data_IF_667614312958
#
_entry.id   IF_667614312958
#
_cell.length_a   1.000
_cell.length_b   1.000
_cell.length_c   1.000
_cell.angle_alpha   90.00
_cell.angle_beta   90.00
_cell.angle_gamma   90.00
#
_symmetry.space_group_name_H-M   'P 1'
#
loop_
_entity.id
_entity.type
_entity.pdbx_description
1 polymer ?
#
# COMPACT_ATOMS: atom_id res chain seq x y z
N UNK A 1 10.32 -12.58 23.80
CA UNK A 1 9.50 -12.51 22.72
C UNK A 1 9.38 -10.98 22.73
N UNK A 2 9.72 -10.30 21.45
CA UNK A 2 9.73 -8.96 20.97
C UNK A 2 9.02 -9.42 19.65
N UNK A 3 8.00 -7.92 19.58
CA UNK A 3 7.50 -7.10 18.35
C UNK A 3 8.08 -7.05 17.35
N UNK A 4 8.03 -7.37 16.33
CA UNK A 4 8.55 -5.98 15.02
C UNK A 4 7.58 -5.99 13.85
N UNK A 5 7.37 -5.07 13.44
CA UNK A 5 6.14 -4.84 12.27
C UNK A 5 4.85 -5.67 12.98
N UNK A 6 4.59 -6.03 13.84
CA UNK A 6 3.86 -6.62 14.42
C UNK A 6 4.15 -8.28 14.52
N UNK A 7 5.27 -8.60 13.42
CA UNK A 7 5.77 -10.17 13.72
C UNK A 7 6.35 -10.09 15.18
N UNK A 8 5.33 -11.26 15.61
CA UNK A 8 6.75 -12.08 16.51
C UNK A 8 7.72 -12.80 16.24
N UNK A 9 9.01 -12.41 17.81
CA UNK A 9 9.97 -13.01 17.49
C UNK A 9 10.10 -13.70 18.57
N UNK A 10 10.79 -14.93 18.52
CA UNK A 10 11.41 -15.95 20.06
C UNK A 10 12.86 -15.01 19.43
N UNK A 11 12.92 -14.40 21.07
CA UNK A 11 14.64 -14.28 21.18
C UNK A 11 14.99 -15.60 21.98
N UNK A 12 16.16 -15.42 21.33
CA UNK A 12 17.09 -16.40 22.52
C UNK A 12 17.12 -15.71 23.58
N UNK A 13 17.69 -16.12 24.92
CA UNK A 13 18.22 -15.43 26.01
C UNK A 13 19.40 -14.20 25.79
N UNK A 14 20.13 -14.83 24.68
CA UNK A 14 20.83 -13.61 23.81
C UNK A 14 20.44 -12.41 23.40
N UNK A 15 19.04 -12.27 23.15
CA UNK A 15 18.55 -11.15 22.66
C UNK A 15 18.48 -11.50 20.71
N UNK A 16 19.44 -12.50 20.69
CA UNK A 16 19.33 -13.21 19.27
C UNK A 16 17.78 -13.29 18.90
N UNK A 17 17.65 -12.76 17.32
CA UNK A 17 15.87 -13.31 16.91
C UNK A 17 15.91 -15.01 15.66
N UNK A 18 15.70 -15.86 16.66
CA UNK A 18 15.51 -16.85 15.89
C UNK A 18 14.79 -17.15 14.76
N UNK A 19 15.05 -17.37 13.97
CA UNK A 19 14.40 -17.40 12.42
C UNK A 19 13.98 -18.98 12.21
N UNK A 20 14.35 -19.62 12.90
CA UNK A 20 14.05 -21.24 12.94
C UNK A 20 12.71 -22.08 12.99
N UNK A 21 11.85 -21.13 13.40
CA UNK A 21 10.66 -21.76 13.11
C UNK A 21 9.36 -21.81 11.89
N UNK A 22 9.44 -22.82 11.62
CA UNK A 22 8.90 -23.22 10.21
C UNK A 22 7.61 -22.68 9.99
N UNK A 23 7.01 -21.74 10.68
CA UNK A 23 5.86 -21.20 10.34
C UNK A 23 6.46 -19.77 10.44
N UNK A 24 7.35 -19.32 10.90
CA UNK A 24 8.43 -17.93 10.28
C UNK A 24 9.28 -18.12 8.87
N UNK A 25 9.48 -19.23 8.68
CA UNK A 25 9.90 -19.63 7.22
C UNK A 25 9.04 -18.59 6.16
N UNK A 26 7.90 -19.58 6.04
CA UNK A 26 7.27 -18.71 4.92
C UNK A 26 6.65 -17.23 5.10
N UNK A 27 6.72 -17.02 6.16
CA UNK A 27 6.65 -15.19 6.62
C UNK A 27 7.68 -14.24 6.06
N UNK A 28 8.89 -15.27 6.48
CA UNK A 28 10.22 -14.32 5.81
C UNK A 28 10.70 -14.34 4.56
N UNK A 29 9.86 -15.42 3.59
CA UNK A 29 9.90 -15.58 2.83
C UNK A 29 9.15 -14.87 1.59
N UNK A 30 8.04 -14.73 2.57
CA UNK A 30 7.12 -13.24 1.73
C UNK A 30 7.64 -12.45 2.04
N UNK A 31 8.28 -11.93 3.14
CA UNK A 31 8.43 -9.92 3.17
C UNK A 31 9.77 -10.25 2.17
N UNK A 32 10.35 -11.23 2.00
CA UNK A 32 11.48 -11.17 1.09
C UNK A 32 11.35 -10.92 -0.10
N UNK A 33 10.45 -12.09 -0.73
CA UNK A 33 9.67 -11.44 -2.26
C UNK A 33 9.19 -10.32 -2.11
N UNK A 34 8.30 -9.68 -1.30
CA UNK A 34 7.70 -8.17 -1.70
C UNK A 34 8.90 -6.98 -1.55
N UNK A 35 9.67 -7.43 -0.57
CA UNK A 35 10.80 -6.02 -0.50
C UNK A 35 11.82 -6.09 -1.43
N UNK A 36 12.01 -7.68 -2.48
CA UNK A 36 12.77 -7.37 -3.59
C UNK A 36 12.08 -7.40 -4.92
N UNK A 37 10.60 -7.35 -4.87
CA UNK A 37 9.72 -7.00 -5.87
C UNK A 37 9.96 -5.78 -6.10
N UNK A 38 9.52 -4.84 -5.20
CA UNK A 38 9.59 -3.51 -5.04
C UNK A 38 11.15 -3.33 -5.35
N UNK A 39 12.02 -3.14 -5.07
CA UNK A 39 13.50 -2.86 -5.14
C UNK A 39 14.17 -3.22 -6.75
N UNK A 40 13.27 -4.08 -7.17
CA UNK A 40 13.58 -4.72 -8.59
C UNK A 40 13.13 -3.54 -9.75
N UNK A 41 11.53 -3.00 -9.28
CA UNK A 41 11.07 -2.62 -9.88
C UNK A 41 11.94 -0.90 -9.86
N UNK A 42 12.07 -0.57 -8.54
CA UNK A 42 12.72 0.75 -8.34
C UNK A 42 14.27 0.62 -8.80
N UNK A 43 15.20 -0.32 -9.15
CA UNK A 43 15.90 -0.16 -9.70
C UNK A 43 15.69 -0.49 -11.48
N UNK A 44 14.71 -0.10 -11.87
CA UNK A 44 14.70 -0.37 -13.96
C UNK A 44 13.98 -1.91 -14.14
N UNK A 45 13.77 -2.61 -13.04
CA UNK A 45 14.24 -4.43 -13.81
C UNK A 45 12.31 -4.44 -13.74
N UNK A 46 11.41 -3.36 -13.73
CA UNK A 46 10.04 -3.48 -14.50
C UNK A 46 9.38 -4.44 -13.30
N UNK A 47 8.24 -4.91 -13.37
CA UNK A 47 7.37 -5.68 -12.87
C UNK A 47 7.54 -7.24 -12.92
N UNK A 48 7.74 -7.57 -11.98
CA UNK A 48 7.46 -9.34 -11.91
C UNK A 48 6.64 -10.06 -12.26
N UNK A 49 6.69 -11.12 -13.15
CA UNK A 49 5.43 -11.28 -14.10
C UNK A 49 4.24 -11.12 -14.66
N UNK A 50 5.21 -10.14 -15.27
CA UNK A 50 4.29 -9.46 -16.44
C UNK A 50 3.65 -10.23 -17.23
N UNK A 51 2.58 -9.60 -17.93
CA UNK A 51 1.86 -10.70 -18.38
C UNK A 51 1.88 -9.78 -20.55
N UNK A 52 2.40 -9.00 -20.51
CA UNK A 52 2.69 -8.20 -21.59
C UNK A 52 3.58 -7.12 -21.90
N UNK A 53 4.69 -7.11 -23.16
CA UNK A 53 4.69 -6.06 -23.49
C UNK A 53 4.47 -5.56 -24.43
N UNK A 54 2.94 -5.43 -24.45
CA UNK A 54 2.45 -4.44 -25.86
C UNK A 54 1.92 -3.82 -25.12
N UNK A 55 1.63 -2.26 -25.83
CA UNK A 55 0.63 -1.85 -25.48
C UNK A 55 -0.67 -2.41 -25.93
N UNK A 56 -2.16 -1.87 -25.05
CA UNK A 56 -3.47 -2.18 -25.35
C UNK A 56 -3.87 -1.60 -26.56
N UNK A 57 -4.60 -3.13 -27.03
CA UNK A 57 -5.19 -3.29 -28.36
C UNK A 57 -6.65 -2.54 -28.49
N UNK A 58 -6.96 -1.43 -28.60
CA UNK A 58 -8.54 -0.91 -28.93
C UNK A 58 -8.93 -2.20 -29.98
N UNK A 59 -10.60 -2.24 -28.99
CA UNK A 59 -11.01 -3.65 -30.00
C UNK A 59 -11.48 -3.08 -31.04
N UNK A 60 -11.52 -3.53 -32.36
CA UNK A 60 -11.99 -3.49 -33.56
C UNK A 60 -12.13 -4.92 -33.92
N UNK A 61 -12.77 -5.60 -33.82
CA UNK A 61 -13.41 -6.98 -34.37
C UNK A 61 -14.33 -6.76 -34.82
N UNK A 62 -14.50 -6.82 -36.34
CA UNK A 62 -15.60 -7.22 -36.95
C UNK A 62 -15.60 -8.40 -36.47
N UNK A 63 -17.01 -9.23 -36.14
CA UNK A 63 -17.56 -10.29 -36.12
C UNK A 63 -17.35 -10.73 -37.66
N UNK A 64 -17.08 -11.86 -37.79
CA UNK A 64 -17.12 -12.51 -39.60
C UNK A 64 -18.42 -12.95 -39.88
N UNK A 65 -19.37 -13.23 -38.80
CA UNK A 65 -20.22 -13.38 -38.92
C UNK A 65 -21.47 -12.39 -38.91
N UNK A 66 -21.33 -11.21 -38.07
CA UNK A 66 -22.35 -10.07 -38.01
C UNK A 66 -21.35 -9.01 -38.81
N UNK A 67 -21.65 -8.72 -40.18
CA UNK A 67 -21.09 -7.38 -41.04
C UNK A 67 -22.22 -5.98 -40.23
N UNK A 68 -20.81 -5.08 -39.93
CA UNK A 68 -21.11 -3.61 -39.04
C UNK A 68 -21.58 -3.47 -37.89
N UNK A 69 -21.81 -4.33 -37.07
CA UNK A 69 -21.85 -3.70 -35.68
C UNK A 69 -20.87 -3.28 -34.61
N UNK A 70 -20.38 -2.28 -34.90
CA UNK A 70 -18.95 -2.45 -33.23
C UNK A 70 -19.85 -2.50 -31.96
N UNK A 71 -19.59 -3.88 -31.17
CA UNK A 71 -19.37 -3.37 -29.77
C UNK A 71 -19.04 -2.43 -29.20
N UNK A 72 -20.50 -1.74 -28.24
CA UNK A 72 -19.92 -0.90 -27.29
C UNK A 72 -19.48 -1.52 -26.22
N UNK A 73 -19.05 -0.55 -25.28
CA UNK A 73 -18.48 -0.99 -23.87
C UNK A 73 -19.21 -1.79 -22.67
N UNK A 74 -20.54 -1.02 -23.38
CA UNK A 74 -22.09 -1.42 -22.16
C UNK A 74 -22.23 -2.83 -22.95
N UNK A 75 -22.09 -2.74 -24.38
CA UNK A 75 -22.51 -4.72 -24.84
C UNK A 75 -21.29 -5.69 -24.10
N UNK A 76 -20.31 -5.33 -24.17
CA UNK A 76 -19.38 -6.44 -24.10
C UNK A 76 -19.29 -6.22 -22.08
N UNK A 77 -19.18 -5.35 -21.77
CA UNK A 77 -19.57 -5.56 -19.71
C UNK A 77 -20.37 -5.59 -19.78
N UNK A 78 -21.80 -5.69 -20.32
CA UNK A 78 -23.00 -5.63 -19.70
C UNK A 78 -23.14 -5.97 -18.22
N UNK A 79 -22.68 -6.61 -17.85
CA UNK A 79 -22.77 -7.81 -16.12
C UNK A 79 -22.33 -6.63 -15.37
N UNK A 80 -21.44 -5.42 -15.98
CA UNK A 80 -20.84 -4.33 -14.59
C UNK A 80 -21.52 -3.50 -14.82
N UNK A 81 -22.17 -3.19 -16.13
CA UNK A 81 -23.48 -1.79 -16.67
C UNK A 81 -24.65 -2.21 -15.84
N UNK A 82 -25.03 -3.17 -15.91
CA UNK A 82 -26.33 -3.55 -15.09
C UNK A 82 -26.42 -3.90 -13.66
N UNK A 83 -25.23 -3.84 -12.98
CA UNK A 83 -25.14 -3.78 -11.50
C UNK A 83 -25.71 -2.45 -10.56
N UNK A 84 -25.75 -1.13 -11.49
CA UNK A 84 -25.62 -0.36 -11.01
C UNK A 84 -24.59 0.60 -9.89
N UNK A 85 -24.32 1.28 -10.14
CA UNK A 85 -23.15 2.16 -9.48
C UNK A 85 -21.69 1.55 -9.52
N UNK A 86 -21.52 0.77 -10.85
CA UNK A 86 -19.94 1.22 -11.46
C UNK A 86 -19.98 2.07 -12.19
N UNK A 87 -18.54 2.61 -11.76
CA UNK A 87 -18.48 3.95 -12.99
C UNK A 87 -17.36 3.71 -13.60
N UNK A 88 -16.82 3.92 -14.73
CA UNK A 88 -16.48 3.25 -15.93
C UNK A 88 -15.79 4.99 -16.45
N UNK A 89 -13.89 4.60 -16.55
CA UNK A 89 -13.16 5.99 -16.90
C UNK A 89 -12.61 5.15 -18.29
N UNK A 90 -12.48 5.88 -18.73
CA UNK A 90 -11.39 5.93 -19.79
C UNK A 90 -10.18 6.17 -19.44
N UNK A 91 -8.93 5.92 -19.77
CA UNK A 91 -7.98 6.13 -19.24
C UNK A 91 -6.77 6.10 -20.84
N UNK A 92 -6.62 7.44 -21.46
CA UNK A 92 -6.13 7.81 -22.45
C UNK A 92 -4.71 7.17 -22.68
N UNK A 93 -4.07 7.49 -21.39
CA UNK A 93 -2.56 6.66 -21.53
C UNK A 93 -2.17 5.67 -21.63
N UNK A 94 -3.47 4.57 -21.22
CA UNK A 94 -3.74 3.65 -20.98
C UNK A 94 -4.12 2.75 -22.58
N UNK A 95 -4.95 3.61 -23.22
CA UNK A 95 -6.27 3.16 -24.29
C UNK A 95 -6.90 2.44 -23.89
N UNK A 96 -7.47 2.38 -22.92
CA UNK A 96 -8.29 1.46 -21.74
C UNK A 96 -9.00 2.11 -20.94
N UNK A 97 -10.41 0.68 -20.51
CA UNK A 97 -11.27 1.38 -19.80
C UNK A 97 -10.86 0.57 -18.44
N UNK A 98 -11.70 1.49 -17.45
CA UNK A 98 -11.11 0.97 -15.69
C UNK A 98 -12.50 0.70 -15.23
N UNK A 99 -13.10 -0.17 -14.72
CA UNK A 99 -14.39 0.18 -14.13
C UNK A 99 -13.92 0.10 -12.59
N UNK A 100 -14.72 0.89 -11.63
CA UNK A 100 -14.61 0.98 -10.21
C UNK A 100 -15.92 0.60 -9.88
N UNK A 101 -15.93 -0.17 -8.98
CA UNK A 101 -17.31 -1.26 -8.13
C UNK A 101 -17.50 -0.37 -6.75
N UNK A 102 -16.88 0.86 -7.02
CA UNK A 102 -17.42 1.58 -5.36
C UNK A 102 -18.28 2.87 -6.06
N UNK A 103 -18.59 3.45 -6.81
CA UNK A 103 -19.49 4.15 -7.02
C UNK A 103 -19.07 5.77 -7.17
N UNK A 104 -17.80 6.13 -6.80
CA UNK A 104 -17.53 7.20 -6.68
C UNK A 104 -17.74 8.36 -8.67
N UNK A 105 -17.98 9.42 -8.24
CA UNK A 105 -18.01 10.08 -9.22
C UNK A 105 -16.92 10.43 -10.34
N UNK A 106 -15.77 10.57 -9.37
CA UNK A 106 -14.52 10.38 -9.91
C UNK A 106 -14.15 9.70 -9.52
N UNK A 107 -12.64 9.05 -10.49
CA UNK A 107 -11.90 7.87 -9.76
C UNK A 107 -10.97 8.88 -8.39
N UNK A 108 -11.27 9.74 -7.86
CA UNK A 108 -10.57 10.27 -6.45
C UNK A 108 -11.50 10.88 -5.28
N UNK A 109 -13.18 10.69 -6.16
CA UNK A 109 -14.11 11.36 -5.32
C UNK A 109 -14.36 11.34 -3.83
N UNK A 110 -13.57 9.74 -3.43
CA UNK A 110 -13.70 9.38 -1.93
C UNK A 110 -12.86 10.22 -0.96
N UNK A 111 -13.28 11.28 -0.06
CA UNK A 111 -12.68 11.90 0.97
C UNK A 111 -11.07 11.25 1.41
N UNK A 112 -11.37 9.85 1.53
CA UNK A 112 -9.91 9.11 1.96
C UNK A 112 -9.29 8.55 1.38
N UNK A 113 -9.41 8.54 0.26
CA UNK A 113 -8.87 8.07 -0.72
C UNK A 113 -7.33 8.93 -1.39
N UNK A 114 -6.53 8.29 -1.10
CA UNK A 114 -4.93 8.77 -1.48
C UNK A 114 -4.45 8.01 -3.00
N UNK A 115 -4.30 7.27 -2.77
CA UNK A 115 -4.14 6.30 -4.23
C UNK A 115 -4.63 5.03 -4.26
N UNK A 116 -4.46 4.40 -5.45
CA UNK A 116 -5.23 2.97 -5.73
C UNK A 116 -4.39 2.10 -6.11
N UNK A 117 -4.04 0.83 -6.68
CA UNK A 117 -3.86 0.22 -7.20
C UNK A 117 -4.67 -0.98 -8.24
N UNK A 118 -5.09 -1.25 -9.50
CA UNK A 118 -5.83 -1.95 -9.47
C UNK A 118 -5.18 -3.96 -8.84
N UNK A 119 -6.08 -4.45 -9.29
CA UNK A 119 -5.80 -5.41 -9.35
C UNK A 119 -5.72 -6.24 -11.19
N UNK A 120 -4.62 -7.24 -11.12
CA UNK A 120 -4.91 -7.68 -13.00
C UNK A 120 -6.08 -8.13 -13.27
N UNK A 121 -7.07 -8.02 -14.10
CA UNK A 121 -7.79 -8.71 -14.86
C UNK A 121 -7.02 -10.03 -15.11
N UNK A 122 -8.09 -11.23 -14.18
CA UNK A 122 -7.67 -12.93 -14.90
C UNK A 122 -8.54 -13.04 -16.21
N UNK A 123 -9.90 -12.04 -16.59
CA UNK A 123 -10.77 -12.53 -17.49
C UNK A 123 -9.33 -11.87 -19.12
N UNK A 124 -9.39 -12.70 -19.64
CA UNK A 124 -9.26 -12.68 -21.10
C UNK A 124 -9.90 -12.73 -22.51
N UNK A 125 -11.53 -12.76 -21.49
CA UNK A 125 -12.46 -13.20 -22.64
C UNK A 125 -13.84 -12.53 -21.66
N UNK A 126 -14.61 -11.92 -22.51
CA UNK A 126 -15.76 -11.04 -21.95
C UNK A 126 -16.74 -11.78 -22.49
N UNK A 127 -18.06 -12.92 -22.51
CA UNK A 127 -18.49 -13.69 -22.93
C UNK A 127 -18.06 -13.93 -25.03
N UNK A 128 -18.52 -13.60 -26.03
CA UNK A 128 -17.82 -13.82 -27.05
C UNK A 128 -16.66 -12.73 -27.63
N UNK A 129 -16.29 -11.90 -26.71
CA UNK A 129 -14.96 -10.99 -27.16
C UNK A 129 -13.69 -11.08 -26.36
N UNK A 130 -12.43 -11.00 -27.13
CA UNK A 130 -11.27 -11.56 -26.50
C UNK A 130 -10.42 -10.31 -26.12
N UNK A 131 -10.80 -10.05 -24.84
CA UNK A 131 -10.63 -8.88 -23.96
C UNK A 131 -8.41 -8.63 -24.09
N UNK A 132 -8.18 -7.77 -24.24
CA UNK A 132 -6.68 -7.83 -23.35
C UNK A 132 -6.50 -7.29 -21.81
N UNK A 133 -6.10 -8.04 -21.76
CA UNK A 133 -5.79 -8.23 -19.84
C UNK A 133 -4.20 -6.89 -19.76
N UNK A 134 -5.22 -5.88 -19.34
CA UNK A 134 -3.78 -5.34 -18.35
C UNK A 134 -3.15 -5.66 -17.24
N UNK A 135 -1.65 -5.18 -16.97
CA UNK A 135 -1.07 -6.08 -15.71
C UNK A 135 -1.32 -4.77 -14.93
N UNK A 136 -1.20 -4.39 -13.75
CA UNK A 136 -1.86 -3.38 -12.78
C UNK A 136 -1.17 -2.61 -12.76
N UNK A 137 -1.68 -1.43 -12.65
CA UNK A 137 -1.32 0.25 -12.40
C UNK A 137 -2.29 0.54 -11.41
N UNK A 138 -1.28 1.77 -10.62
CA UNK A 138 -1.61 2.80 -9.92
C UNK A 138 -2.01 3.70 -10.06
N UNK A 139 -3.35 4.73 -9.33
CA UNK A 139 -3.48 6.30 -9.91
C UNK A 139 -3.23 6.83 -8.31
N UNK A 140 -2.99 7.88 -8.54
CA UNK A 140 -2.55 8.83 -7.20
C UNK A 140 -3.39 9.96 -7.15
N UNK A 141 -3.90 9.51 -5.99
CA UNK A 141 -5.37 11.49 -6.30
C UNK A 141 -4.15 12.78 -5.74
N UNK A 142 -4.64 13.65 -6.09
CA UNK A 142 -4.30 15.14 -5.37
C UNK A 142 -3.87 14.97 -3.88
N UNK A 143 -4.82 14.31 -3.42
CA UNK A 143 -4.02 13.84 -1.76
C UNK A 143 -3.03 13.11 -1.91
N UNK A 144 -2.60 12.57 -2.81
CA UNK A 144 -1.32 11.57 -2.03
C UNK A 144 -0.06 12.48 -2.52
N UNK A 145 -0.25 14.18 -2.94
CA UNK A 145 0.95 15.19 -2.85
C UNK A 145 0.58 16.00 -2.04
N UNK A 146 -0.90 16.51 -1.80
CA UNK A 146 -1.29 17.12 -0.82
C UNK A 146 -1.82 17.14 0.19
N UNK A 147 -1.75 16.20 1.20
CA UNK A 147 -2.74 15.96 2.26
C UNK A 147 -3.66 16.66 2.89
N UNK A 148 -5.09 16.17 3.72
CA UNK A 148 -5.50 17.01 4.24
C UNK A 148 -5.25 17.91 5.35
N UNK A 149 -5.02 19.20 5.62
CA UNK A 149 -5.03 19.86 6.44
C UNK A 149 -6.65 19.89 7.43
N UNK A 150 -6.37 19.49 9.11
CA UNK A 150 -7.51 19.64 9.94
C UNK A 150 -8.21 20.35 10.13
N UNK A 151 -9.64 19.91 9.91
CA UNK A 151 -10.81 20.95 10.00
C UNK A 151 -10.87 22.37 10.59
N UNK A 152 -9.49 22.49 11.72
CA UNK A 152 -8.85 23.80 12.44
C UNK A 152 -8.22 24.80 11.13
N UNK A 153 -8.01 24.48 9.96
CA UNK A 153 -6.91 24.86 9.25
C UNK A 153 -5.62 25.05 9.60
N UNK A 154 -5.41 24.54 10.48
CA UNK A 154 -3.88 24.25 10.77
C UNK A 154 -3.40 22.69 9.92
N UNK A 155 -1.88 23.25 9.60
CA UNK A 155 -1.41 22.06 9.23
C UNK A 155 -0.69 21.34 10.07
N UNK A 156 -1.24 21.45 11.24
CA UNK A 156 -1.33 19.75 12.09
C UNK A 156 -1.27 18.44 11.29
N UNK A 157 0.25 18.26 11.11
CA UNK A 157 1.07 17.13 10.38
C UNK A 157 0.27 15.37 11.38
N UNK A 158 -0.82 15.72 12.11
CA UNK A 158 -0.99 14.61 13.37
C UNK A 158 -2.92 14.24 13.55
N UNK A 159 -3.02 14.45 12.30
CA UNK A 159 -4.75 13.38 12.03
C UNK A 159 -4.70 12.94 11.02
N UNK A 160 -3.54 13.20 9.79
CA UNK A 160 -3.90 12.44 9.12
C UNK A 160 -2.99 11.59 8.43
N UNK A 161 -3.03 10.36 7.71
CA UNK A 161 -1.97 9.54 7.67
C UNK A 161 -1.32 9.81 6.14
N UNK A 162 -0.26 9.22 6.37
CA UNK A 162 0.77 9.66 4.99
C UNK A 162 0.88 11.49 5.03
N UNK A 163 0.86 12.55 6.10
CA UNK A 163 0.89 13.88 5.68
C UNK A 163 2.35 14.55 6.31
N UNK A 164 3.10 13.60 6.63
CA UNK A 164 4.15 14.44 6.88
C UNK A 164 5.50 14.83 5.24
N UNK A 165 5.60 16.08 5.32
CA UNK A 165 6.17 16.34 4.37
C UNK A 165 7.49 16.16 3.93
N UNK A 166 8.03 15.94 5.14
CA UNK A 166 9.74 15.43 5.54
C UNK A 166 10.20 14.60 6.40
N UNK A 167 11.06 13.79 5.88
CA UNK A 167 11.64 12.69 6.73
C UNK A 167 11.85 13.10 7.96
N UNK A 168 12.73 14.35 7.98
CA UNK A 168 13.57 15.24 9.39
C UNK A 168 12.84 16.09 10.22
N UNK A 169 11.21 15.74 9.90
CA UNK A 169 10.36 16.56 10.57
C UNK A 169 9.95 15.25 11.58
N UNK A 170 9.94 13.95 11.10
CA UNK A 170 9.75 13.03 12.38
C UNK A 170 10.86 12.97 13.24
N UNK A 171 11.88 13.36 13.08
CA UNK A 171 13.43 13.48 14.27
C UNK A 171 13.52 14.71 14.63
N UNK A 172 12.56 15.50 14.13
CA UNK A 172 13.16 16.84 14.52
C UNK A 172 12.85 17.30 16.15
N UNK A 173 13.60 17.93 16.76
CA UNK A 173 13.51 17.98 18.40
C UNK A 173 12.18 18.28 18.87
N UNK A 174 11.43 19.09 18.63
CA UNK A 174 9.64 19.30 18.75
C UNK A 174 8.85 18.35 18.14
N UNK A 175 8.88 17.57 17.80
CA UNK A 175 8.20 16.55 16.75
C UNK A 175 8.94 15.09 16.96
N UNK A 176 10.07 14.98 17.58
CA UNK A 176 10.46 13.48 18.31
C UNK A 176 9.80 13.02 19.24
N UNK A 177 9.89 11.81 19.57
CA UNK A 177 8.84 11.02 20.32
C UNK A 177 9.38 11.25 21.94
N UNK A 178 8.79 11.57 22.82
CA UNK A 178 9.35 11.56 24.26
C UNK A 178 8.74 10.02 24.55
N UNK A 179 9.78 9.13 25.27
CA UNK A 179 8.90 7.89 26.10
C UNK A 179 8.00 7.98 26.74
N UNK A 180 7.02 7.08 26.63
CA UNK A 180 5.88 6.94 27.31
C UNK A 180 4.84 7.62 27.06
N UNK A 181 5.13 8.65 25.68
CA UNK A 181 4.04 9.33 24.86
C UNK A 181 3.84 7.97 23.89
N UNK A 182 2.02 8.45 23.76
CA UNK A 182 1.15 7.45 22.67
C UNK A 182 1.50 8.70 21.33
N UNK A 183 1.84 7.91 20.02
CA UNK A 183 1.83 8.55 19.16
C UNK A 183 1.37 7.77 17.70
N UNK A 184 0.76 8.52 17.27
CA UNK A 184 0.55 7.70 15.69
C UNK A 184 1.39 7.80 15.10
N UNK A 185 2.24 6.57 14.79
CA UNK A 185 3.32 6.48 13.33
C UNK A 185 3.01 6.88 12.40
N UNK A 186 1.32 6.66 11.91
CA UNK A 186 0.80 6.86 10.62
C UNK A 186 0.64 8.04 10.12
N UNK A 187 0.73 9.08 11.68
CA UNK A 187 0.73 10.73 11.30
C UNK A 187 2.18 11.21 11.06
N UNK A 188 3.14 10.74 11.39
CA UNK A 188 4.48 10.93 10.88
C UNK A 188 4.52 10.33 9.65
N UNK A 189 4.18 9.08 9.31
CA UNK A 189 4.62 8.91 7.71
C UNK A 189 4.33 9.75 6.62
N UNK A 190 5.13 9.55 6.02
CA UNK A 190 5.40 10.57 4.81
C UNK A 190 4.58 10.97 3.47
N UNK A 191 4.26 11.90 2.63
CA UNK A 191 3.79 11.97 1.75
C UNK A 191 3.88 10.48 0.64
N UNK A 192 5.27 10.72 0.53
CA UNK A 192 6.33 9.60 -0.31
C UNK A 192 5.75 8.65 0.32
N UNK A 193 5.51 7.68 1.13
CA UNK A 193 4.56 6.80 1.54
C UNK A 193 3.38 6.24 1.13
N UNK A 194 3.17 7.00 0.83
CA UNK A 194 1.79 6.29 -0.34
C UNK A 194 1.83 5.93 -1.31
N UNK A 195 3.18 6.67 -2.24
CA UNK A 195 3.29 5.97 -3.65
C UNK A 195 4.63 4.58 -3.02
N UNK A 196 5.71 4.69 -2.24
CA UNK A 196 5.37 3.05 -1.57
C UNK A 196 4.26 2.34 -1.68
N UNK A 197 3.81 2.42 -0.64
CA UNK A 197 2.10 1.60 -0.30
C UNK A 197 1.95 1.09 -1.56
N UNK A 198 1.48 1.68 -2.38
CA UNK A 198 1.01 1.44 -4.12
C UNK A 198 1.89 0.52 -4.50
N UNK A 199 3.22 0.78 -4.48
CA UNK A 199 4.56 0.13 -5.61
C UNK A 199 4.10 -1.18 -4.64
N UNK A 200 3.81 -1.33 -3.13
CA UNK A 200 4.24 -2.78 -3.04
C UNK A 200 2.43 -3.51 -3.60
N UNK A 201 1.77 -2.83 -3.57
CA UNK A 201 0.41 -3.54 -4.32
C UNK A 201 0.79 -4.42 -5.68
N UNK A 202 1.11 -3.01 -6.32
CA UNK A 202 1.70 -3.00 -7.78
C UNK A 202 2.23 -4.07 -8.10
N UNK A 203 3.85 -4.70 -7.43
CA UNK A 203 4.44 -5.65 -7.56
C UNK A 203 4.52 -6.61 -6.95
N UNK A 204 2.96 -7.22 -6.05
CA UNK A 204 2.39 -8.58 -6.07
C UNK A 204 1.75 -9.08 -7.06
N UNK A 205 2.51 -10.31 -7.53
CA UNK A 205 2.11 -10.62 -8.99
C UNK A 205 1.74 -11.92 -8.37
N UNK A 206 1.00 -11.84 -7.27
CA UNK A 206 0.09 -12.93 -6.76
C UNK A 206 -1.18 -12.51 -6.42
N UNK A 207 -1.40 -11.02 -6.07
CA UNK A 207 -1.98 -10.15 -6.35
C UNK A 207 -3.09 -10.73 -4.68
N UNK A 208 -2.26 -10.88 -3.52
CA UNK A 208 -2.71 -11.73 -2.26
C UNK A 208 -2.24 -10.19 -0.97
N UNK A 209 -1.69 -9.11 -1.40
CA UNK A 209 -1.69 -7.86 -0.74
C UNK A 209 -3.12 -7.22 -0.84
N UNK A 210 -3.53 -6.49 0.30
CA UNK A 210 -4.36 -5.87 0.88
C UNK A 210 -3.94 -4.87 1.94
N UNK A 211 -5.06 -3.90 2.04
CA UNK A 211 -5.03 -2.94 3.25
C UNK A 211 -6.30 -3.42 4.69
N UNK A 212 -5.68 -4.40 5.32
CA UNK A 212 -6.41 -5.06 6.35
C UNK A 212 -6.21 -3.62 7.93
N UNK A 213 -4.68 -3.25 7.61
CA UNK A 213 -4.59 -2.08 8.89
C UNK A 213 -3.53 -0.92 8.25
N UNK A 214 -4.60 -0.03 9.06
CA UNK A 214 -3.94 1.59 8.75
C UNK A 214 -3.37 1.88 9.65
N UNK A 215 -3.24 1.23 10.75
CA UNK A 215 -2.49 1.87 11.94
C UNK A 215 -1.80 1.04 13.14
N UNK A 216 -0.44 1.58 13.35
CA UNK A 216 0.20 0.92 14.09
C UNK A 216 -0.21 -0.07 15.15
N UNK A 217 -1.17 0.15 16.03
CA UNK A 217 -2.09 -0.39 17.21
C UNK A 217 -3.10 -1.45 16.51
N UNK A 218 -3.40 -1.28 15.51
CA UNK A 218 -3.86 -2.42 14.57
C UNK A 218 -3.36 -3.53 14.22
N UNK A 219 -2.17 -3.36 13.96
CA UNK A 219 -0.84 -3.84 13.18
C UNK A 219 0.14 -4.60 14.44
N UNK A 220 0.06 -3.92 15.56
CA UNK A 220 0.64 -4.65 16.39
C UNK A 220 0.03 -5.45 17.11
N UNK A 221 -1.52 -5.14 17.27
CA UNK A 221 -2.00 -6.44 17.87
C UNK A 221 -2.32 -7.98 16.77
N UNK A 222 -2.74 -6.92 15.55
CA UNK A 222 -2.66 -8.42 14.41
C UNK A 222 -1.56 -9.48 14.68
N UNK A 223 -0.37 -9.02 14.67
CA UNK A 223 0.66 -9.93 14.43
C UNK A 223 1.22 -10.95 16.04
N UNK A 224 0.29 -10.18 17.07
CA UNK A 224 0.40 -10.98 18.34
C UNK A 224 -0.32 -12.41 18.03
N UNK A 225 -1.12 -12.43 17.18
CA UNK A 225 -2.51 -13.17 16.74
C UNK A 225 -1.93 -14.14 15.62
N UNK A 226 -3.33 -14.93 15.37
CA UNK A 226 -2.86 -15.66 14.15
C UNK A 226 -3.19 -15.17 12.40
N UNK A 227 -3.04 -13.66 12.68
CA UNK A 227 -2.65 -13.11 11.11
C UNK A 227 -1.44 -12.34 11.02
N UNK A 228 -0.49 -13.09 11.37
CA UNK A 228 0.57 -12.43 10.95
C UNK A 228 0.72 -12.65 9.33
N UNK A 229 0.09 -13.54 8.29
CA UNK A 229 -0.36 -13.29 7.28
C UNK A 229 -1.03 -12.21 6.55
N UNK A 230 -1.56 -11.74 7.02
CA UNK A 230 -2.21 -10.07 7.42
C UNK A 230 -1.37 -9.10 7.18
N UNK A 231 -0.28 -9.47 8.04
CA UNK A 231 0.89 -8.42 8.70
C UNK A 231 1.66 -8.16 7.69
N UNK A 232 2.16 -9.10 6.91
CA UNK A 232 3.14 -9.45 5.94
C UNK A 232 2.35 -8.83 4.14
N UNK A 233 0.88 -8.82 4.36
CA UNK A 233 0.75 -8.83 2.73
C UNK A 233 0.16 -7.60 2.84
N UNK A 234 0.08 -6.40 3.87
CA UNK A 234 0.04 -5.10 4.47
C UNK A 234 0.94 -4.06 3.99
N UNK A 235 1.00 -3.40 3.27
CA UNK A 235 1.73 -2.42 2.97
C UNK A 235 2.22 -1.26 3.92
N UNK A 236 1.24 -1.00 4.70
CA UNK A 236 1.24 -0.41 5.58
C UNK A 236 2.00 -0.67 7.30
N UNK A 237 2.20 -2.09 7.47
CA UNK A 237 2.94 -2.60 8.65
C UNK A 237 4.74 -2.16 7.72
N UNK A 238 5.22 -1.95 6.32
CA UNK A 238 6.38 -1.63 6.15
C UNK A 238 6.51 -0.08 5.83
N UNK A 239 5.74 -0.04 5.65
CA UNK A 239 5.88 2.00 5.70
C UNK A 239 6.11 1.82 7.47
N UNK A 240 5.19 1.53 8.36
CA UNK A 240 5.59 2.21 9.59
C UNK A 240 7.01 1.70 10.23
N UNK A 241 6.89 0.71 9.54
CA UNK A 241 8.26 -0.37 10.32
C UNK A 241 9.84 0.54 9.82
N UNK A 242 9.65 1.24 8.66
CA UNK A 242 10.85 1.85 8.18
C UNK A 242 10.85 3.07 8.73
N UNK A 243 9.78 3.80 8.88
CA UNK A 243 9.64 4.75 9.74
C UNK A 243 9.63 4.68 11.16
N UNK A 244 9.49 3.96 11.74
CA UNK A 244 10.17 3.55 13.53
C UNK A 244 11.30 3.14 13.34
N UNK A 245 12.23 2.21 12.46
CA UNK A 245 13.33 2.22 12.74
C UNK A 245 13.98 3.58 12.21
N UNK A 246 14.12 3.95 11.44
CA UNK A 246 14.77 5.91 11.20
C UNK A 246 14.59 6.59 12.43
N UNK A 247 13.31 6.76 13.26
CA UNK A 247 13.59 7.33 14.26
C UNK A 247 14.05 6.69 15.56
N UNK A 248 14.29 5.75 15.64
CA UNK A 248 15.00 4.60 16.74
C UNK A 248 16.82 5.22 16.13
N UNK A 249 17.05 5.40 15.13
CA UNK A 249 18.36 5.10 14.45
C UNK A 249 18.56 6.43 14.73
N UNK A 250 17.84 8.01 14.92
CA UNK A 250 18.21 9.18 14.38
C UNK A 250 17.50 10.19 16.05
N UNK A 251 17.98 9.74 16.91
CA UNK A 251 17.29 10.69 18.25
C UNK A 251 18.41 12.37 18.13
N UNK A 252 17.88 12.79 18.47
CA UNK A 252 18.44 14.54 18.69
C UNK A 252 19.41 14.57 19.23
N UNK A 253 20.48 15.03 18.68
CA UNK A 253 22.02 14.52 19.91
C UNK A 253 22.03 16.19 20.74
N UNK A 254 22.33 15.72 21.88
CA UNK A 254 22.58 16.50 23.20
C UNK A 254 21.22 16.84 23.47
N UNK A 255 20.22 16.08 23.82
CA UNK A 255 18.73 15.96 24.21
C UNK A 255 18.70 15.32 25.42
N UNK A 256 18.94 15.10 26.26
CA UNK A 256 18.62 14.46 27.44
C UNK A 256 17.19 13.63 27.63
N UNK A 257 16.42 14.76 27.06
CA UNK A 257 14.85 14.10 27.35
C UNK A 257 14.44 13.05 25.84
N UNK A 258 15.34 13.09 25.15
CA UNK A 258 14.66 12.84 23.57
C UNK A 258 15.90 11.89 23.21
N UNK A 259 15.68 10.40 23.70
CA UNK A 259 16.62 9.39 23.69
C UNK A 259 15.85 8.39 22.63
N UNK A 260 16.49 7.38 21.74
CA UNK A 260 16.17 6.34 21.38
C UNK A 260 14.75 6.00 21.58
N UNK A 261 14.02 5.59 21.18
CA UNK A 261 12.23 5.12 21.02
C UNK A 261 12.31 3.76 20.10
N UNK A 262 11.30 2.87 21.15
CA UNK A 262 10.69 1.71 20.16
C UNK A 262 9.49 1.79 20.17
N UNK A 263 8.49 1.33 19.50
CA UNK A 263 7.18 1.61 19.36
C UNK A 263 6.08 0.37 19.47
N UNK A 264 5.94 -0.47 20.59
CA UNK A 264 5.37 -1.25 21.12
C UNK A 264 4.18 -0.69 21.06
N UNK A 265 2.76 -1.39 20.33
CA UNK A 265 1.48 -1.29 20.29
C UNK A 265 1.37 0.71 19.92
N UNK A 266 2.12 0.88 19.35
CA UNK A 266 2.42 2.36 18.52
C UNK A 266 2.39 3.44 20.15
N UNK A 267 2.78 2.80 20.91
CA UNK A 267 3.49 3.97 22.31
C UNK A 267 5.22 3.87 21.90
N UNK A 268 5.41 5.12 22.66
CA UNK A 268 7.11 5.30 22.26
C UNK A 268 7.71 4.71 23.28
N UNK A 269 8.42 4.16 23.84
CA UNK A 269 9.23 3.65 24.88
C UNK A 269 10.66 3.39 24.83
N UNK A 270 11.52 3.97 25.90
CA UNK A 270 13.19 3.56 25.42
C UNK A 270 12.90 1.79 25.83
N UNK A 271 14.52 1.92 25.16
CA UNK A 271 15.52 0.64 25.68
C UNK A 271 16.04 0.78 26.70
N UNK A 272 15.96 -0.10 27.89
CA UNK A 272 16.46 -0.27 29.08
C UNK A 272 17.64 -1.51 28.71
#
# INVERSE_FOLDING_TARGET
MGIILGIQFEATEDGQVVASDTSDGSLWANIGIRLSAVSQLLSGGGLAGSTTDNPPYLFCVPDPNNDNNPYTVATVFAGKFTQGGHLHFWISALKGWIFDSNGATTLCGKISLYAATTKRSTASEIDTVKTNTFDRFTWLCPRAFTPLVGNDGTTKATSAPHSAPLLSTAVAYDSYPSAGTRIGLDTLALISSTLYHELFHLTDAAQTTADPYTKMDDIYEAGGEFHASNVANNPESYVLFALASYIYSNPPTGSPDKVAVVFPGGFSKTID
#
